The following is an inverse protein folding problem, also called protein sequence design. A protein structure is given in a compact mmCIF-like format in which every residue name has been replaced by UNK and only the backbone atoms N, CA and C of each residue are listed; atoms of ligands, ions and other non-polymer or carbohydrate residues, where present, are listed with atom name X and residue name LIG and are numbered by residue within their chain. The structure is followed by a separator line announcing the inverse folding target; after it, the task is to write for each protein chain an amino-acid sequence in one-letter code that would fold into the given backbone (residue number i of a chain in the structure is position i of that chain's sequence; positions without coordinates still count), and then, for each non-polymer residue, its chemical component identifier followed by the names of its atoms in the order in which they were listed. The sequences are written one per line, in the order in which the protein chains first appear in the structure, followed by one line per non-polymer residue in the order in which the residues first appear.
data_IF_565141729367
#
_entry.id   IF_565141729367
#
_cell.length_a   1.000
_cell.length_b   1.000
_cell.length_c   1.000
_cell.angle_alpha   90.00
_cell.angle_beta   90.00
_cell.angle_gamma   90.00
#
_symmetry.space_group_name_H-M   'P 1'
#
loop_
_entity.id
_entity.type
_entity.pdbx_description
1 polymer ?
#
# COMPACT_ATOMS: atom_id res chain seq x y z
N UNK A 1 -24.79 -1.49 -2.05
CA UNK A 1 -24.29 -1.13 -1.87
C UNK A 1 -23.58 -1.06 -1.90
N UNK A 2 -22.89 -0.72 -1.78
CA UNK A 2 -22.25 -0.95 -1.53
C UNK A 2 -21.08 -0.92 -1.48
N UNK A 3 -20.84 -1.03 -1.49
CA UNK A 3 -19.82 -0.61 -1.66
C UNK A 3 -18.86 -0.74 -1.78
N UNK A 4 -18.74 -0.38 -1.08
CA UNK A 4 -18.32 -0.53 -0.98
C UNK A 4 -16.91 -0.50 -0.33
N UNK A 5 -16.73 -1.13 -0.52
CA UNK A 5 -16.05 -1.73 -0.76
C UNK A 5 -14.70 -1.22 -0.86
N UNK A 6 -14.06 -3.21 -0.67
CA UNK A 6 -12.54 -2.23 -0.68
C UNK A 6 -12.13 -1.46 -2.07
N UNK A 7 -11.37 -0.41 -1.47
CA UNK A 7 -11.59 0.27 -2.62
C UNK A 7 -9.89 0.38 -2.94
N UNK A 8 -9.32 0.22 -4.44
CA UNK A 8 -7.73 -0.49 -4.35
C UNK A 8 -7.54 0.98 -3.90
N UNK A 9 -8.06 2.43 -4.51
CA UNK A 9 -7.74 3.77 -4.70
C UNK A 9 -7.23 3.97 -3.27
N UNK A 10 -7.33 3.65 -2.49
CA UNK A 10 -7.36 4.02 -0.77
C UNK A 10 -5.93 4.19 -0.46
N UNK A 11 -5.20 3.12 -1.15
CA UNK A 11 -3.56 3.30 -0.95
C UNK A 11 -2.33 5.03 -0.94
N UNK A 12 -3.41 5.57 -1.01
CA UNK A 12 -2.75 7.29 -1.04
C UNK A 12 -3.58 7.99 -0.41
N UNK A 13 -3.84 6.82 0.83
CA UNK A 13 -3.97 7.86 2.04
C UNK A 13 -3.49 6.68 3.17
N UNK A 14 -2.84 7.77 3.85
CA UNK A 14 -2.19 6.85 5.04
C UNK A 14 -2.78 6.93 6.29
N UNK A 15 -4.20 7.01 6.54
CA UNK A 15 -5.10 6.74 7.60
C UNK A 15 -5.66 5.24 7.10
N UNK A 16 -5.99 5.04 5.63
CA UNK A 16 -6.09 3.72 5.33
C UNK A 16 -5.18 2.43 5.34
N UNK A 17 -4.12 2.88 5.62
CA UNK A 17 -3.02 1.93 5.62
C UNK A 17 -2.22 1.86 7.24
N UNK A 18 -2.17 0.22 7.70
CA UNK A 18 -1.23 0.06 8.87
C UNK A 18 -0.46 -1.26 9.24
N UNK A 19 0.19 -0.74 10.09
CA UNK A 19 1.24 -2.23 9.95
C UNK A 19 0.23 -3.07 10.19
N UNK A 20 0.75 -4.37 9.91
CA UNK A 20 -0.02 -5.43 9.27
C UNK A 20 -1.01 -6.01 8.84
N UNK A 21 -1.57 -5.36 7.72
CA UNK A 21 -1.91 -5.13 6.87
C UNK A 21 -1.38 -5.46 5.23
N UNK A 22 -2.09 -6.26 4.72
CA UNK A 22 -1.64 -6.75 3.81
C UNK A 22 -1.96 -6.36 2.50
N UNK A 23 -1.30 -5.67 1.74
CA UNK A 23 -1.30 -4.05 0.74
C UNK A 23 -0.32 -4.78 -0.57
N UNK A 24 -0.75 -4.62 -1.87
CA UNK A 24 0.12 -4.58 -3.14
C UNK A 24 0.44 -3.22 -2.96
N UNK A 25 2.26 -3.28 -3.31
CA UNK A 25 3.13 -1.95 -3.67
C UNK A 25 3.40 -2.42 -4.79
N UNK A 26 3.78 -1.23 -5.83
CA UNK A 26 4.74 -0.61 -6.94
C UNK A 26 6.15 -0.62 -6.41
N UNK A 27 7.08 -1.32 -6.37
CA UNK A 27 8.78 -0.78 -6.26
C UNK A 27 9.34 -0.04 -6.90
N UNK A 28 10.16 0.89 -6.55
CA UNK A 28 10.98 1.54 -7.50
C UNK A 28 10.96 0.78 -9.01
N UNK A 29 11.88 -0.18 -8.78
CA UNK A 29 12.39 -0.84 -10.60
C UNK A 29 10.78 -0.96 -10.80
N UNK A 30 10.03 -1.25 -10.23
CA UNK A 30 8.89 -1.73 -11.63
C UNK A 30 7.67 -0.89 -11.11
N UNK A 31 8.26 0.65 -11.50
CA UNK A 31 7.00 1.81 -11.46
C UNK A 31 6.98 1.76 -13.16
N UNK A 32 7.50 1.36 -14.45
CA UNK A 32 7.73 1.52 -15.74
C UNK A 32 6.38 0.76 -16.04
N UNK A 33 6.74 -1.11 -15.54
CA UNK A 33 5.38 -1.61 -15.84
C UNK A 33 4.67 -1.87 -15.03
N UNK A 34 4.18 -1.73 -13.85
CA UNK A 34 3.25 -1.58 -12.41
C UNK A 34 3.12 -2.86 -12.24
N UNK A 35 4.52 -3.71 -12.51
CA UNK A 35 3.92 -5.06 -11.76
C UNK A 35 3.98 -4.72 -10.02
N UNK A 36 3.24 -5.35 -9.58
CA UNK A 36 2.47 -5.30 -7.87
C UNK A 36 3.39 -6.35 -7.07
N UNK A 37 3.87 -5.93 -6.08
CA UNK A 37 4.05 -7.46 -4.94
C UNK A 37 3.37 -6.97 -3.70
N UNK A 38 3.02 -8.40 -3.18
CA UNK A 38 1.87 -8.60 -2.32
C UNK A 38 2.75 -8.74 -1.27
N UNK A 39 2.53 -7.74 0.41
CA UNK A 39 3.08 -8.05 1.19
C UNK A 39 2.52 -7.38 2.27
N UNK A 40 2.59 -7.91 3.56
CA UNK A 40 2.12 -7.45 4.61
C UNK A 40 3.18 -6.09 5.21
N UNK A 41 2.31 -4.89 5.50
CA UNK A 41 2.97 -3.44 6.28
C UNK A 41 4.07 -3.87 7.35
N UNK A 42 5.22 -3.43 7.15
CA UNK A 42 6.02 -3.34 8.80
C UNK A 42 5.98 -1.86 9.22
N UNK A 43 5.99 -1.09 8.33
CA UNK A 43 6.21 0.60 8.52
C UNK A 43 5.65 1.18 7.21
N UNK A 44 5.42 2.13 7.67
CA UNK A 44 5.12 3.72 6.84
C UNK A 44 5.77 4.46 6.94
N UNK A 45 6.30 5.11 5.79
CA UNK A 45 7.70 5.55 5.62
C UNK A 45 7.31 6.95 5.46
N UNK A 46 6.13 7.37 4.25
CA UNK A 46 5.58 8.37 4.15
C UNK A 46 5.04 9.17 5.09
N UNK A 47 5.15 10.74 5.14
CA UNK A 47 4.98 11.34 6.47
C UNK A 47 3.58 12.17 6.15
N UNK A 48 3.13 12.26 5.08
CA UNK A 48 2.10 12.93 4.38
C UNK A 48 1.16 12.08 4.73
N UNK A 49 -0.04 13.10 4.67
CA UNK A 49 -1.72 11.92 5.17
C UNK A 49 -2.02 11.46 3.63
N UNK A 50 -1.45 12.03 2.35
CA UNK A 50 -2.03 11.66 1.29
C UNK A 50 -0.35 11.66 0.55
N UNK A 51 -0.19 10.93 -0.48
CA UNK A 51 0.29 10.73 -1.60
C UNK A 51 -0.16 10.47 -3.16
N UNK A 52 -0.19 11.20 -4.40
CA UNK A 52 -0.71 10.50 -5.80
C UNK A 52 0.09 9.56 -6.25
N UNK A 53 1.15 8.90 -5.75
CA UNK A 53 1.59 7.96 -6.37
C UNK A 53 1.90 6.64 -5.31
N UNK A 54 0.48 6.94 -4.45
CA UNK A 54 0.56 6.00 -2.66
C UNK A 54 1.65 6.12 -1.58
N UNK A 55 1.35 5.48 -0.85
CA UNK A 55 1.91 5.50 0.57
C UNK A 55 3.57 5.02 -0.02
N UNK A 56 4.31 4.89 0.51
CA UNK A 56 5.59 4.31 0.59
C UNK A 56 5.40 3.29 2.01
N UNK A 57 5.36 2.63 2.21
CA UNK A 57 5.79 1.53 2.82
C UNK A 57 6.88 0.82 2.95
N UNK A 58 7.21 0.16 3.85
CA UNK A 58 7.84 -1.01 4.35
C UNK A 58 7.52 -2.46 4.36
N UNK A 59 7.57 -3.65 3.77
CA UNK A 59 6.77 -4.98 4.09
C UNK A 59 7.76 -5.71 4.83
N UNK A 60 7.05 -6.68 5.84
CA UNK A 60 7.84 -7.16 6.75
C UNK A 60 9.12 -8.33 5.98
N UNK A 61 9.11 -8.20 4.89
CA UNK A 61 10.33 -8.69 4.17
C UNK A 61 11.39 -7.94 3.95
N UNK A 62 11.67 -6.49 4.19
CA UNK A 62 12.20 -5.56 3.93
C UNK A 62 11.74 -4.60 2.62
N UNK A 63 11.16 -5.47 1.79
CA UNK A 63 10.55 -4.45 0.28
C UNK A 63 9.74 -3.62 0.78
N UNK A 64 10.28 -2.25 -0.11
CA UNK A 64 9.69 -0.55 0.39
C UNK A 64 9.34 -0.88 -1.45
N UNK A 65 7.95 -0.40 -1.22
CA UNK A 65 7.15 0.36 -2.30
C UNK A 65 6.15 1.24 -2.04
N UNK A 66 5.54 1.63 -2.97
CA UNK A 66 4.30 2.48 -3.04
C UNK A 66 2.88 1.51 -2.87
N UNK A 67 2.18 1.95 -2.28
CA UNK A 67 1.15 1.08 -1.99
C UNK A 67 -0.24 1.20 -3.02
N UNK A 68 -0.89 0.51 -3.69
CA UNK A 68 -1.07 0.77 -5.27
C UNK A 68 -2.61 0.04 -4.85
N UNK A 69 -3.00 -1.45 -4.00
CA UNK A 69 -4.17 -1.59 -3.65
C UNK A 69 -3.67 -2.52 -1.83
N UNK A 70 -5.28 -2.25 -1.05
CA UNK A 70 -5.33 -2.63 0.04
C UNK A 70 -6.34 -3.99 0.05
N UNK A 71 -4.88 -5.11 0.40
CA UNK A 71 -5.84 -6.69 0.14
C UNK A 71 -6.52 -6.25 1.30
N UNK A 72 -5.90 -6.40 2.28
CA UNK A 72 -7.07 -6.89 3.69
C UNK A 72 -6.81 -6.12 4.78
N UNK A 73 -6.82 -5.54 5.81
CA UNK A 73 -7.29 -4.89 6.96
C UNK A 73 -6.33 -5.57 7.85
N UNK A 74 -5.51 -6.65 7.88
CA UNK A 74 -4.52 -7.40 8.63
C UNK A 74 -5.11 -7.92 10.18
N UNK A 75 -6.32 -7.80 10.43
CA UNK A 75 -6.96 -9.32 11.45
C UNK A 75 -6.38 -10.39 11.56
#
# INVERSE_FOLDING_TARGET
MSDNKANPQGGGKRANIRPGMTVRVVQKQHQRTGQLTTGVVSRILTKSPTHPHGIKVMLEDGTVGRVKEIVSSGS
#
